data_IF_791518976555
#
_entry.id   IF_791518976555
#
_cell.length_a   1.000
_cell.length_b   1.000
_cell.length_c   1.000
_cell.angle_alpha   90.00
_cell.angle_beta   90.00
_cell.angle_gamma   90.00
#
_symmetry.space_group_name_H-M   'P 1'
#
loop_
_entity.id
_entity.type
_entity.pdbx_description
1 polymer ?
#
# COMPACT_ATOMS: atom_id res chain seq x y z
N UNK A 1 30.87 -18.16 -5.79
CA UNK A 1 30.73 -16.68 -5.76
C UNK A 1 29.59 -16.05 -6.25
N UNK A 2 28.88 -15.23 -4.83
CA UNK A 2 27.36 -14.58 -4.87
C UNK A 2 27.72 -13.33 -5.97
N UNK A 3 26.75 -13.38 -7.42
CA UNK A 3 26.92 -12.87 -8.29
C UNK A 3 26.74 -11.58 -8.29
N UNK A 4 26.28 -10.95 -7.08
CA UNK A 4 25.82 -9.95 -6.73
C UNK A 4 26.67 -9.26 -5.40
N UNK A 5 27.21 -8.20 -5.34
CA UNK A 5 27.40 -7.60 -3.62
C UNK A 5 26.37 -7.04 -2.89
N UNK A 6 26.74 -7.06 -1.79
CA UNK A 6 25.55 -6.35 -0.80
C UNK A 6 25.36 -5.30 -1.09
N UNK A 7 26.55 -4.29 -1.55
CA UNK A 7 26.09 -2.97 -1.49
C UNK A 7 24.73 -2.86 -3.00
N UNK A 8 25.05 -4.05 -3.83
CA UNK A 8 23.99 -4.11 -5.06
C UNK A 8 22.61 -4.62 -4.34
N UNK A 9 22.28 -5.61 -3.32
CA UNK A 9 21.22 -6.04 -2.90
C UNK A 9 20.67 -4.66 -1.65
N UNK A 10 21.88 -4.00 -1.01
CA UNK A 10 21.10 -3.11 -0.03
C UNK A 10 20.59 -1.92 -0.81
N UNK A 11 20.84 -1.87 -2.45
CA UNK A 11 19.92 -0.87 -2.99
C UNK A 11 18.67 -1.02 -3.92
N UNK A 12 18.79 -2.53 -4.18
CA UNK A 12 17.41 -2.46 -4.13
C UNK A 12 16.33 -2.99 -3.11
N UNK A 13 16.98 -2.96 -1.94
CA UNK A 13 15.78 -2.99 -1.20
C UNK A 13 15.24 -2.07 -0.45
N UNK A 14 16.25 -0.99 -0.22
CA UNK A 14 16.03 0.36 -0.21
C UNK A 14 14.79 1.02 -0.96
N UNK A 15 15.37 0.66 -2.54
CA UNK A 15 14.40 1.14 -3.27
C UNK A 15 12.78 0.05 -3.45
N UNK A 16 12.62 -0.82 -2.84
CA UNK A 16 11.64 -1.49 -2.75
C UNK A 16 10.60 -0.83 -1.70
N UNK A 17 11.63 -0.46 -0.28
CA UNK A 17 10.59 -0.19 0.60
C UNK A 17 10.50 1.44 0.77
N UNK A 18 10.98 2.16 0.32
CA UNK A 18 10.79 3.61 0.16
C UNK A 18 9.72 3.90 -1.05
N UNK A 19 9.28 2.91 -1.55
CA UNK A 19 7.92 2.82 -2.51
C UNK A 19 6.95 3.48 -1.70
N UNK A 20 6.09 4.32 -2.39
CA UNK A 20 4.75 4.79 -1.95
C UNK A 20 3.73 3.75 -1.97
N UNK A 21 3.63 3.42 -0.19
CA UNK A 21 2.95 2.44 -0.26
C UNK A 21 1.30 2.35 -0.78
N UNK A 22 0.66 1.63 -1.89
CA UNK A 22 -0.74 2.11 -1.42
C UNK A 22 -1.56 1.29 -0.74
N UNK A 23 -1.78 2.20 0.14
CA UNK A 23 -2.94 1.94 1.26
C UNK A 23 -4.25 1.40 0.44
N UNK A 24 -5.18 0.57 1.17
CA UNK A 24 -6.10 0.08 0.43
C UNK A 24 -7.31 0.94 0.40
N UNK A 25 -7.74 1.80 -0.42
CA UNK A 25 -8.94 2.86 -0.58
C UNK A 25 -10.41 1.97 -0.13
N UNK A 26 -10.17 0.63 0.71
CA UNK A 26 -11.51 0.21 0.76
C UNK A 26 -12.57 0.73 1.58
N UNK A 27 -13.30 0.85 1.49
CA UNK A 27 -14.70 1.97 2.13
C UNK A 27 -14.90 0.32 3.03
N UNK A 28 -14.98 1.06 4.07
CA UNK A 28 -15.26 -0.09 4.93
C UNK A 28 -17.27 0.07 5.42
N UNK A 29 -17.56 -1.60 5.59
CA UNK A 29 -19.18 -1.41 5.94
C UNK A 29 -19.92 -0.61 6.16
N UNK A 30 -18.92 -0.16 7.43
CA UNK A 30 -20.27 1.30 7.94
C UNK A 30 -20.01 2.78 7.46
N UNK A 31 -18.70 3.27 6.31
CA UNK A 31 -18.89 4.20 5.53
C UNK A 31 -19.89 3.40 4.12
N UNK A 32 -19.77 2.70 3.68
CA UNK A 32 -21.08 2.01 2.39
C UNK A 32 -22.19 2.45 3.20
N UNK A 33 -22.83 1.89 4.74
CA UNK A 33 -23.82 1.70 5.31
C UNK A 33 -24.65 3.18 5.54
N UNK A 34 -23.37 4.43 5.72
CA UNK A 34 -23.78 5.70 5.95
C UNK A 34 -24.32 6.40 4.57
N UNK A 35 -23.46 6.20 3.57
CA UNK A 35 -23.66 6.58 1.91
C UNK A 35 -25.06 6.19 1.48
N UNK A 36 -25.78 4.89 2.02
CA UNK A 36 -26.82 4.61 1.83
C UNK A 36 -27.96 5.24 2.37
N UNK A 37 -27.96 5.43 3.70
CA UNK A 37 -28.70 6.19 4.51
C UNK A 37 -28.84 7.95 4.01
N UNK A 38 -27.84 7.99 4.09
CA UNK A 38 -27.58 9.74 3.51
C UNK A 38 -28.62 10.06 2.02
N UNK A 39 -28.63 8.73 1.32
CA UNK A 39 -29.36 9.04 0.01
C UNK A 39 -30.36 8.86 0.26
N UNK A 40 -31.69 8.73 1.48
CA UNK A 40 -32.75 8.34 1.67
C UNK A 40 -33.02 9.89 2.20
N UNK A 41 -32.47 10.48 2.81
CA UNK A 41 -32.85 11.66 3.67
C UNK A 41 -33.29 12.89 3.09
#
# INVERSE_FOLDING_TARGET
LSMYTQAQLNKVARQLNERPRKTLAYETPAEKFQACVAATS
#
